data_IF_414857960986
#
_entry.id   IF_414857960986
#
_cell.length_a   1.000
_cell.length_b   1.000
_cell.length_c   1.000
_cell.angle_alpha   90.00
_cell.angle_beta   90.00
_cell.angle_gamma   90.00
#
_symmetry.space_group_name_H-M   'P 1'
#
loop_
_entity.id
_entity.type
_entity.pdbx_description
1 polymer ?
#
# COMPACT_ATOMS: atom_id res chain seq x y z
N UNK A 1 1.19 12.25 -27.16
CA UNK A 1 0.32 12.05 -26.14
C UNK A 1 0.68 12.46 -25.04
N UNK A 2 1.22 13.69 -24.29
CA UNK A 2 1.37 13.96 -23.29
C UNK A 2 0.94 13.31 -21.79
N UNK A 3 1.32 12.32 -21.13
CA UNK A 3 1.61 12.21 -19.61
C UNK A 3 2.54 12.18 -18.92
N UNK A 4 3.32 13.04 -18.74
CA UNK A 4 4.52 13.62 -17.61
C UNK A 4 3.81 13.60 -16.20
N UNK A 5 3.47 12.70 -15.70
CA UNK A 5 2.84 12.95 -14.40
C UNK A 5 3.71 12.52 -12.83
N UNK A 6 4.84 12.38 -13.18
CA UNK A 6 5.95 12.05 -11.93
C UNK A 6 6.73 13.77 -12.29
N UNK A 7 7.03 14.92 -12.81
CA UNK A 7 7.51 16.49 -12.68
C UNK A 7 7.29 17.23 -11.41
N UNK A 8 5.61 16.77 -10.50
CA UNK A 8 5.32 18.15 -9.57
C UNK A 8 6.24 17.29 -8.21
N UNK A 9 7.24 18.39 -8.09
CA UNK A 9 7.61 17.78 -6.58
C UNK A 9 6.59 17.89 -5.25
N UNK A 10 6.44 17.21 -4.78
CA UNK A 10 5.74 16.73 -3.35
C UNK A 10 6.20 18.01 -2.25
N UNK A 11 5.45 19.02 -2.13
CA UNK A 11 5.59 19.99 -0.84
C UNK A 11 5.08 19.49 0.07
N UNK A 12 6.32 19.09 0.91
CA UNK A 12 6.04 18.70 2.27
C UNK A 12 5.49 19.56 3.26
N UNK A 13 5.02 20.56 2.85
CA UNK A 13 4.59 22.12 3.85
C UNK A 13 2.68 21.68 3.92
N UNK A 14 2.37 21.17 2.91
CA UNK A 14 0.90 20.61 3.02
C UNK A 14 0.91 19.61 3.83
N UNK A 15 1.60 18.82 4.37
CA UNK A 15 1.65 17.42 4.67
C UNK A 15 1.40 17.62 7.08
N UNK A 16 0.30 16.71 6.95
CA UNK A 16 -0.53 16.96 8.62
C UNK A 16 0.19 15.68 9.29
N UNK A 17 0.39 16.40 10.35
CA UNK A 17 1.00 15.45 11.48
C UNK A 17 -0.36 14.78 12.11
N UNK A 18 -0.23 13.12 12.09
CA UNK A 18 -0.98 12.65 13.06
C UNK A 18 -0.51 11.82 14.43
N UNK A 19 -1.10 12.69 15.29
CA UNK A 19 -0.93 12.08 16.35
C UNK A 19 -2.28 11.95 17.50
N UNK A 20 -1.73 10.85 18.30
CA UNK A 20 -2.52 10.16 19.66
C UNK A 20 -2.13 9.66 20.66
N UNK A 21 -2.89 9.61 22.16
CA UNK A 21 -2.41 8.40 22.65
C UNK A 21 -2.71 6.98 22.32
N UNK A 22 -1.49 6.12 23.14
CA UNK A 22 -1.97 4.68 23.02
C UNK A 22 -3.10 4.48 22.91
N UNK A 23 -3.52 3.43 22.05
CA UNK A 23 -4.99 2.80 21.70
C UNK A 23 -5.64 3.98 20.52
N UNK A 24 -5.11 4.78 19.76
CA UNK A 24 -5.34 5.76 19.10
C UNK A 24 -5.61 5.25 17.47
N UNK A 25 -6.11 5.52 17.18
CA UNK A 25 -6.50 4.41 15.93
C UNK A 25 -6.28 5.94 13.94
N UNK A 26 -5.82 5.46 13.53
CA UNK A 26 -6.10 6.51 11.96
C UNK A 26 -6.46 5.75 11.08
N UNK A 27 -7.86 5.63 10.32
CA UNK A 27 -7.64 5.40 9.23
C UNK A 27 -7.55 6.32 8.09
N UNK A 28 -7.01 5.55 6.85
CA UNK A 28 -6.25 6.16 5.62
C UNK A 28 -6.74 5.58 4.40
N UNK A 29 -7.23 5.89 2.51
CA UNK A 29 -6.96 5.24 2.10
C UNK A 29 -5.66 4.68 1.61
N UNK A 30 -5.50 3.50 0.95
CA UNK A 30 -4.33 3.00 0.60
C UNK A 30 -3.68 3.78 -0.51
N UNK A 31 -4.09 4.90 -0.91
CA UNK A 31 -3.52 5.70 -1.89
C UNK A 31 -3.22 7.04 -1.70
N UNK A 32 -3.40 7.65 -0.29
CA UNK A 32 -2.94 8.68 0.63
C UNK A 32 -1.71 8.45 0.82
N UNK A 33 -1.05 9.47 0.32
CA UNK A 33 0.97 9.46 0.18
C UNK A 33 0.98 9.90 2.25
N UNK A 34 1.41 8.78 2.85
CA UNK A 34 1.73 9.08 4.05
C UNK A 34 3.24 8.10 4.20
N UNK A 35 3.56 9.10 5.94
CA UNK A 35 5.46 8.51 5.99
C UNK A 35 5.44 8.52 7.38
N UNK A 36 6.36 7.91 8.07
CA UNK A 36 6.78 7.83 9.60
C UNK A 36 7.61 8.96 9.85
N UNK A 37 7.74 9.83 10.65
CA UNK A 37 8.96 10.54 11.15
C UNK A 37 10.04 9.57 11.71
N UNK A 38 11.39 9.67 11.70
CA UNK A 38 12.43 9.18 12.45
C UNK A 38 11.93 8.90 14.38
N UNK A 39 11.63 7.84 14.90
CA UNK A 39 11.42 7.83 16.74
C UNK A 39 12.92 8.39 16.97
N UNK A 40 12.68 9.39 17.66
CA UNK A 40 13.71 10.16 18.37
C UNK A 40 13.69 9.88 20.27
N UNK A 41 12.50 9.51 20.55
CA UNK A 41 12.72 8.85 21.93
C UNK A 41 13.63 7.65 22.05
N UNK A 42 13.69 7.29 23.53
CA UNK A 42 14.19 6.39 24.53
C UNK A 42 13.17 5.10 23.88
N UNK A 43 11.78 5.30 23.63
CA UNK A 43 10.63 3.91 23.68
C UNK A 43 10.79 3.32 22.36
N UNK A 44 10.36 2.21 22.08
CA UNK A 44 9.90 1.85 20.91
C UNK A 44 8.76 2.18 20.67
N UNK A 45 8.02 2.62 19.51
CA UNK A 45 6.86 2.99 19.19
C UNK A 45 6.32 2.12 17.83
N UNK A 46 5.51 0.85 18.54
CA UNK A 46 4.67 -0.23 18.44
C UNK A 46 3.71 0.19 17.00
N UNK A 47 3.61 -0.72 16.43
CA UNK A 47 2.06 -0.40 15.24
C UNK A 47 1.29 -1.49 15.17
N UNK A 48 0.30 -1.62 14.94
CA UNK A 48 -0.76 -2.48 14.58
C UNK A 48 -1.33 -1.82 13.28
N UNK A 49 -1.04 -2.60 12.32
CA UNK A 49 -1.84 -2.63 10.75
C UNK A 49 -3.02 -3.35 10.71
N UNK A 50 -4.13 -2.81 10.20
CA UNK A 50 -4.98 -4.30 9.73
C UNK A 50 -5.29 -3.51 8.04
N UNK A 51 -5.18 -4.55 7.21
CA UNK A 51 -5.59 -3.81 6.13
C UNK A 51 -7.55 -4.43 5.71
N UNK A 52 -8.13 -3.48 5.11
CA UNK A 52 -9.84 -3.79 5.05
C UNK A 52 -9.79 -3.17 3.44
N UNK A 53 -10.23 -4.35 2.83
CA UNK A 53 -10.88 -4.15 1.46
C UNK A 53 -12.47 -4.31 1.35
N UNK A 54 -13.34 -3.95 0.21
CA UNK A 54 -14.58 -4.29 0.15
C UNK A 54 -14.31 -5.57 -0.49
N UNK A 55 -15.65 -6.45 0.11
CA UNK A 55 -15.89 -7.82 -1.00
C UNK A 55 -15.38 -8.50 -2.18
N UNK A 56 -15.90 -7.55 -2.64
CA UNK A 56 -15.75 -7.12 -4.00
C UNK A 56 -14.29 -6.38 -4.82
N UNK A 57 -13.14 -6.23 -4.05
CA UNK A 57 -11.69 -5.72 -4.55
C UNK A 57 -10.74 -7.06 -4.02
N UNK A 58 -10.57 -7.78 -4.83
CA UNK A 58 -9.89 -9.02 -5.02
C UNK A 58 -8.67 -8.51 -5.04
N UNK A 59 -7.50 -9.64 -4.96
CA UNK A 59 -6.13 -9.49 -5.09
C UNK A 59 -5.96 -9.89 -6.39
N UNK A 60 -5.21 -9.31 -7.45
CA UNK A 60 -5.53 -9.68 -8.67
C UNK A 60 -3.98 -10.53 -8.90
N UNK A 61 -2.97 -10.02 -7.87
CA UNK A 61 -1.49 -10.39 -7.49
C UNK A 61 -0.70 -11.19 -6.20
N UNK A 62 -0.41 -12.40 -5.89
CA UNK A 62 0.36 -12.62 -4.95
C UNK A 62 -0.98 -13.25 -4.01
N UNK A 63 -1.94 -13.87 -4.46
CA UNK A 63 -3.26 -13.94 -3.81
C UNK A 63 -2.96 -15.06 -2.49
N UNK A 64 -1.74 -16.33 -2.97
CA UNK A 64 -1.07 -16.70 -2.03
C UNK A 64 -0.60 -16.22 -0.82
N UNK A 65 -0.05 -14.29 -0.85
CA UNK A 65 0.35 -14.00 0.03
C UNK A 65 -0.59 -13.86 0.84
N UNK A 66 -1.97 -13.49 0.70
CA UNK A 66 -2.85 -13.45 1.27
C UNK A 66 -3.90 -15.37 2.18
N UNK A 67 -3.00 -16.42 1.98
CA UNK A 67 -3.30 -17.33 2.10
C UNK A 67 -4.03 -18.14 0.50
N UNK A 68 -5.61 -19.29 0.89
CA UNK A 68 -5.82 -19.37 -0.28
C UNK A 68 -7.52 -18.78 -0.33
N UNK A 69 -8.14 -19.70 -1.16
CA UNK A 69 -9.53 -18.79 -1.26
C UNK A 69 -10.61 -19.11 0.20
N UNK A 70 -10.43 -20.22 0.87
CA UNK A 70 -11.13 -20.50 2.21
C UNK A 70 -10.64 -19.58 2.98
N UNK A 71 -9.65 -19.54 3.44
CA UNK A 71 -8.82 -18.34 4.14
C UNK A 71 -9.40 -16.93 3.81
N UNK A 72 -9.86 -16.37 2.56
CA UNK A 72 -9.92 -15.41 1.77
C UNK A 72 -11.41 -14.95 2.61
N UNK A 73 -12.31 -15.94 2.41
CA UNK A 73 -13.85 -16.30 2.56
C UNK A 73 -13.75 -16.32 4.28
N UNK A 74 -12.73 -16.73 5.10
CA UNK A 74 -13.10 -16.59 6.82
C UNK A 74 -12.88 -15.42 6.93
N UNK A 75 -12.27 -14.52 6.19
CA UNK A 75 -11.64 -12.97 6.80
C UNK A 75 -12.58 -11.95 6.76
N UNK A 76 -13.62 -12.71 6.31
CA UNK A 76 -14.95 -11.88 6.02
C UNK A 76 -15.48 -10.90 7.15
N UNK A 77 -14.89 -9.93 7.34
CA UNK A 77 -15.79 -9.12 8.59
C UNK A 77 -17.13 -8.85 8.37
N UNK A 78 -17.96 -8.44 7.16
CA UNK A 78 -19.31 -7.93 6.92
C UNK A 78 -19.42 -8.15 5.77
N UNK A 79 -20.54 -8.48 5.34
CA UNK A 79 -21.18 -8.72 3.90
C UNK A 79 -20.63 -10.19 3.51
N UNK A 80 -21.05 -10.22 1.92
CA UNK A 80 -20.59 -11.49 1.15
C UNK A 80 -19.93 -10.57 -0.03
N UNK A 81 -18.94 -12.48 0.54
CA UNK A 81 -17.54 -11.98 -1.23
C UNK A 81 -18.30 -12.50 -2.61
N UNK A 82 -18.00 -12.58 -3.48
CA UNK A 82 -18.07 -12.21 -5.03
C UNK A 82 -17.40 -12.76 -5.93
N UNK A 83 -17.35 -13.62 -6.74
CA UNK A 83 -16.39 -14.48 -7.45
C UNK A 83 -16.30 -13.13 -9.04
N UNK A 84 -16.76 -12.25 -8.71
CA UNK A 84 -16.58 -11.28 -10.04
C UNK A 84 -16.63 -9.61 -9.11
N UNK A 85 -15.40 -9.33 -9.42
CA UNK A 85 -14.40 -8.36 -8.95
C UNK A 85 -14.89 -7.20 -9.49
N UNK A 86 -15.18 -5.96 -8.53
CA UNK A 86 -15.06 -4.71 -8.72
C UNK A 86 -14.00 -4.34 -9.53
N UNK A 87 -13.99 -3.55 -11.16
CA UNK A 87 -12.97 -3.16 -12.04
C UNK A 87 -13.84 -2.03 -12.17
N UNK A 88 -12.46 -1.08 -11.89
CA UNK A 88 -12.63 0.66 -12.08
C UNK A 88 -11.56 0.85 -13.23
N UNK A 89 -11.63 2.02 -13.81
CA UNK A 89 -10.67 2.90 -14.27
C UNK A 89 -9.59 3.58 -13.83
N UNK A 90 -8.33 2.84 -13.35
CA UNK A 90 -7.50 3.51 -12.02
C UNK A 90 -6.20 3.61 -12.45
N UNK A 91 -5.67 4.59 -12.46
CA UNK A 91 -4.19 4.79 -12.77
C UNK A 91 -3.55 3.49 -11.83
N UNK A 92 -3.90 2.56 -12.02
CA UNK A 92 -3.24 0.97 -11.73
C UNK A 92 -1.29 0.93 -12.16
N UNK A 93 -0.64 0.96 -11.03
CA UNK A 93 0.96 0.14 -11.52
C UNK A 93 0.51 -1.13 -10.75
N UNK A 94 1.38 -1.93 -11.88
CA UNK A 94 1.75 -3.56 -11.54
C UNK A 94 2.55 -3.56 -10.57
N UNK A 95 2.94 -4.02 -9.24
CA UNK A 95 3.71 -4.48 -8.19
C UNK A 95 5.28 -4.88 -8.98
N UNK A 96 5.66 -4.94 -10.01
CA UNK A 96 6.31 -6.00 -10.71
C UNK A 96 7.62 -4.85 -11.81
N UNK A 97 8.74 -5.31 -11.44
CA UNK A 97 9.32 -6.39 -11.31
C UNK A 97 9.52 -6.40 -9.79
N UNK A 98 9.52 -7.67 -9.31
CA UNK A 98 10.09 -7.33 -7.64
C UNK A 98 11.42 -7.48 -7.35
N UNK A 99 11.47 -6.46 -6.08
CA UNK A 99 12.74 -6.34 -5.85
C UNK A 99 13.46 -8.15 -5.32
N UNK A 100 14.39 -8.73 -5.81
CA UNK A 100 14.87 -9.98 -5.68
C UNK A 100 15.11 -10.17 -4.21
N UNK A 101 15.47 -9.51 -3.09
CA UNK A 101 15.11 -9.38 -2.07
C UNK A 101 14.08 -8.95 -1.09
N UNK A 102 13.37 -9.19 -1.14
CA UNK A 102 11.95 -8.08 -0.42
C UNK A 102 11.76 -8.23 0.85
N UNK A 103 12.97 -8.76 1.76
CA UNK A 103 13.07 -8.94 3.85
C UNK A 103 12.49 -8.04 3.97
N UNK A 104 12.69 -6.60 3.47
CA UNK A 104 11.82 -5.85 4.61
C UNK A 104 11.20 -4.15 3.95
N UNK A 105 10.55 -3.47 4.10
CA UNK A 105 9.76 -2.50 3.49
C UNK A 105 10.71 -1.58 2.98
N UNK A 106 12.12 -1.48 3.89
CA UNK A 106 13.08 -0.27 3.86
C UNK A 106 13.90 -0.76 2.20
N UNK A 107 14.34 -1.81 2.09
CA UNK A 107 14.59 -2.09 0.42
C UNK A 107 14.02 -2.50 -0.55
N UNK A 108 12.53 -2.56 -0.33
CA UNK A 108 11.67 -2.27 -1.64
C UNK A 108 11.60 -0.82 -1.68
N UNK A 109 12.05 0.00 -0.70
CA UNK A 109 11.16 1.53 -0.48
C UNK A 109 12.65 1.46 -1.60
N UNK A 110 13.80 1.40 -1.37
CA UNK A 110 15.06 1.56 -1.67
C UNK A 110 15.56 1.38 -3.28
N UNK A 111 14.36 -0.10 -3.62
CA UNK A 111 14.82 -0.60 -5.11
C UNK A 111 13.77 0.59 -5.53
N UNK A 112 12.42 0.86 -5.26
CA UNK A 112 11.75 1.70 -5.86
C UNK A 112 12.03 3.03 -6.26
N UNK A 113 13.04 3.67 -5.12
CA UNK A 113 13.76 4.65 -5.96
C UNK A 113 13.95 5.23 -7.09
N UNK A 114 14.24 3.85 -7.84
CA UNK A 114 14.93 4.14 -9.70
C UNK A 114 13.92 3.53 -10.27
N UNK A 115 13.11 2.80 -9.79
CA UNK A 115 12.19 2.40 -10.71
C UNK A 115 11.00 2.82 -11.17
N UNK A 116 10.46 4.16 -10.64
CA UNK A 116 9.56 5.30 -11.34
C UNK A 116 10.34 5.85 -12.52
N UNK A 117 11.44 5.69 -13.26
CA UNK A 117 11.85 6.16 -14.35
C UNK A 117 12.43 5.36 -15.34
N UNK A 118 11.91 3.80 -15.09
CA UNK A 118 12.94 2.80 -16.06
C UNK A 118 11.39 2.46 -17.15
N UNK A 119 11.63 2.51 -18.52
CA UNK A 119 10.77 1.78 -18.98
C UNK A 119 10.68 0.83 -19.03
N UNK A 120 9.45 -0.26 -19.07
CA UNK A 120 9.56 -1.65 -19.13
C UNK A 120 10.26 -2.47 -20.72
N UNK A 121 11.22 -2.51 -20.13
CA UNK A 121 12.24 -2.90 -21.83
C UNK A 121 11.19 -3.89 -22.19
N UNK A 122 11.23 -4.19 -23.38
CA UNK A 122 10.33 -4.74 -24.21
C UNK A 122 10.91 -6.30 -24.82
#
# INVERSE_FOLDING_TARGET
>A
MDRLIFSRKLDPSSATKITGPAGSVSFHHVKALHGSAPNTSDRSRRLLLYEYAAADAWPLIDFEVYGNYGEFEEKMVLGKSTLSPRFEDADARMPLPRPPDPGSIYRIQEFRKTGFESPIAS
#
